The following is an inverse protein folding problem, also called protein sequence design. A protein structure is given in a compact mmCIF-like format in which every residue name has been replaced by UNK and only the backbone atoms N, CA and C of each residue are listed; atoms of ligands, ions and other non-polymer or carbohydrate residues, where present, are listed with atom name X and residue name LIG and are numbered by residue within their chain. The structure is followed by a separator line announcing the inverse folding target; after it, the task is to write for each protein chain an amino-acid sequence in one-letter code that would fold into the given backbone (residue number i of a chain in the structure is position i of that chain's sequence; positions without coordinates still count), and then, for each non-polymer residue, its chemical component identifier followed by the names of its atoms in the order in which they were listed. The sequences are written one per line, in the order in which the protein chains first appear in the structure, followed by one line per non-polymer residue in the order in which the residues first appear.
data_IF_008181082640
#
_entry.id   IF_008181082640
#
_cell.length_a   1.000
_cell.length_b   1.000
_cell.length_c   1.000
_cell.angle_alpha   90.00
_cell.angle_beta   90.00
_cell.angle_gamma   90.00
#
_symmetry.space_group_name_H-M   'P 1'
#
loop_
_entity.id
_entity.type
_entity.pdbx_description
1 polymer ?
#
# COMPACT_ATOMS: atom_id res chain seq x y z
N UNK A 1 13.87 23.63 -3.84
CA UNK A 1 12.42 23.35 -2.84
C UNK A 1 11.52 22.16 -3.41
N UNK A 2 12.02 20.64 -2.73
CA UNK A 2 11.33 19.71 -2.59
C UNK A 2 9.82 19.87 -2.16
N UNK A 3 8.86 20.00 -3.08
CA UNK A 3 7.90 20.07 -2.05
C UNK A 3 7.33 18.70 -1.01
N UNK A 4 7.47 18.39 -0.32
CA UNK A 4 7.38 17.28 0.39
C UNK A 4 5.53 16.77 1.07
N UNK A 5 5.26 17.02 -0.01
CA UNK A 5 4.22 16.66 -0.16
C UNK A 5 3.92 15.55 1.05
N UNK A 6 2.84 16.22 2.12
CA UNK A 6 2.91 14.70 3.19
C UNK A 6 2.16 13.46 2.56
N UNK A 7 2.65 12.52 2.16
CA UNK A 7 2.48 11.63 1.74
C UNK A 7 1.54 10.36 2.16
N UNK A 8 0.79 11.21 2.24
CA UNK A 8 -0.43 9.93 2.68
C UNK A 8 -0.32 8.85 2.68
N UNK A 9 -0.93 8.19 4.28
CA UNK A 9 -0.90 6.45 3.74
C UNK A 9 -2.23 6.17 3.13
N UNK A 10 -1.71 5.23 2.17
CA UNK A 10 -2.76 4.99 0.83
C UNK A 10 -4.25 3.92 1.58
N UNK A 11 -4.70 4.58 2.86
CA UNK A 11 -5.64 4.14 3.54
C UNK A 11 -6.94 3.74 2.50
N UNK A 12 -7.44 4.42 1.47
CA UNK A 12 -8.29 4.61 0.48
C UNK A 12 -7.86 3.33 -0.61
N UNK A 13 -6.87 3.02 -1.20
CA UNK A 13 -6.62 2.22 -1.62
C UNK A 13 -7.02 0.61 -1.11
N UNK A 14 -5.67 0.87 -0.12
CA UNK A 14 -5.64 -0.43 0.43
C UNK A 14 -7.06 -1.07 1.23
N UNK A 15 -8.08 -0.11 1.29
CA UNK A 15 -9.07 -0.96 1.68
C UNK A 15 -9.88 -1.22 0.78
N UNK A 16 -10.29 -0.18 -0.75
CA UNK A 16 -10.63 -0.96 -1.87
C UNK A 16 -9.93 -2.08 -2.33
N UNK A 17 -9.05 -2.42 -2.05
CA UNK A 17 -7.90 -3.55 -2.42
C UNK A 17 -8.47 -4.77 -1.26
N UNK A 18 -8.44 -4.13 -0.05
CA UNK A 18 -9.20 -5.02 0.75
C UNK A 18 -10.45 -6.43 0.15
N UNK A 19 -11.41 -4.80 0.31
CA UNK A 19 -13.02 -5.19 -0.75
C UNK A 19 -12.78 -6.01 -1.76
N UNK A 20 -12.01 -6.22 -2.65
CA UNK A 20 -11.78 -7.16 -4.04
C UNK A 20 -11.05 -8.44 -3.76
N UNK A 21 -9.65 -8.38 -2.63
CA UNK A 21 -8.68 -9.28 -2.28
C UNK A 21 -9.14 -9.77 -0.90
N UNK A 22 -9.99 -10.64 -0.77
CA UNK A 22 -10.27 -11.42 0.19
C UNK A 22 -8.96 -12.18 1.63
N UNK A 23 -8.44 -12.59 0.18
CA UNK A 23 -7.23 -13.34 0.12
C UNK A 23 -6.09 -12.97 -0.71
N UNK A 24 -5.31 -12.74 -0.59
CA UNK A 24 -3.91 -12.31 -1.54
C UNK A 24 -2.63 -13.10 -1.07
N UNK A 25 -1.70 -13.29 -2.39
CA UNK A 25 -0.90 -13.96 -2.52
C UNK A 25 0.39 -12.86 -2.91
N UNK A 26 1.64 -13.70 -2.92
CA UNK A 26 2.59 -12.93 -3.10
C UNK A 26 2.85 -11.92 -4.41
N UNK A 27 2.13 -12.17 -5.14
CA UNK A 27 1.49 -11.73 -6.56
C UNK A 27 0.75 -10.44 -6.89
N UNK A 28 -0.32 -10.43 -6.13
CA UNK A 28 -1.10 -9.71 -5.70
C UNK A 28 -0.50 -8.08 -4.94
N UNK A 29 0.27 -8.94 -3.63
CA UNK A 29 0.85 -7.65 -2.94
C UNK A 29 1.85 -7.30 -4.08
N UNK A 30 2.39 -7.92 -5.13
CA UNK A 30 3.64 -6.84 -5.88
C UNK A 30 2.64 -5.97 -6.64
N UNK A 31 1.53 -6.65 -7.23
CA UNK A 31 0.70 -5.27 -8.14
C UNK A 31 0.15 -4.33 -7.37
N UNK A 32 -0.21 -4.26 -6.00
CA UNK A 32 -0.54 -3.42 -5.31
C UNK A 32 0.76 -2.26 -4.97
N UNK A 33 2.08 -2.96 -4.55
CA UNK A 33 2.84 -2.09 -4.44
C UNK A 33 3.51 -1.44 -5.60
N UNK A 34 3.18 -1.89 -6.77
CA UNK A 34 3.24 -1.17 -8.29
C UNK A 34 1.71 -0.43 -8.18
N UNK A 35 0.77 -0.38 -8.04
CA UNK A 35 -0.44 0.16 -8.14
C UNK A 35 -0.39 1.68 -7.02
N UNK A 36 0.30 1.45 -6.46
CA UNK A 36 0.74 2.37 -5.21
C UNK A 36 1.88 3.10 -5.53
N UNK A 37 2.92 2.51 -6.08
CA UNK A 37 3.90 3.00 -7.09
C UNK A 37 3.45 4.07 -8.05
N UNK A 38 2.51 4.21 -8.76
CA UNK A 38 2.17 4.44 -9.83
C UNK A 38 1.09 5.52 -9.55
N UNK A 39 0.41 5.72 -8.67
CA UNK A 39 -0.57 6.29 -7.54
C UNK A 39 0.74 7.71 -7.35
N UNK A 40 1.66 7.32 -7.09
CA UNK A 40 2.15 8.50 -6.23
C UNK A 40 2.82 8.14 -4.95
N UNK A 41 2.07 7.40 -4.49
CA UNK A 41 2.46 6.89 -2.67
C UNK A 41 4.04 6.06 -2.66
N UNK A 42 5.07 6.13 -3.85
CA UNK A 42 6.39 5.53 -4.28
C UNK A 42 6.87 5.45 -2.50
N UNK A 43 6.61 6.39 -1.87
CA UNK A 43 7.92 6.84 -0.05
C UNK A 43 7.05 5.61 0.36
N UNK A 44 5.63 5.25 0.35
CA UNK A 44 4.87 3.94 0.80
C UNK A 44 5.88 2.47 0.22
N UNK A 45 5.81 2.30 -0.47
CA UNK A 45 6.69 1.29 -1.47
C UNK A 45 7.66 1.32 -1.72
N UNK A 46 8.44 2.43 -1.36
CA UNK A 46 9.97 2.20 -1.56
C UNK A 46 10.95 1.91 -0.64
N UNK A 47 10.14 2.31 0.50
CA UNK A 47 10.88 1.94 2.13
C UNK A 47 10.58 0.48 2.49
N UNK A 48 11.40 -0.10 2.93
CA UNK A 48 11.18 -1.77 3.35
C UNK A 48 10.21 -1.50 4.37
N UNK A 49 10.43 -0.36 5.53
CA UNK A 49 9.39 0.01 6.70
C UNK A 49 8.10 0.23 6.02
N UNK A 50 7.77 0.91 4.97
CA UNK A 50 6.50 1.45 4.88
C UNK A 50 5.87 0.45 4.18
N UNK A 51 6.67 -0.89 3.53
CA UNK A 51 5.99 -1.50 2.77
C UNK A 51 5.50 -2.45 3.97
N UNK A 52 6.50 -2.66 5.76
CA UNK A 52 5.63 -3.60 6.41
C UNK A 52 4.77 -2.93 7.57
N UNK A 53 4.31 -1.71 7.26
CA UNK A 53 3.26 -0.83 7.47
C UNK A 53 1.58 -1.26 6.71
N UNK A 54 2.19 -1.36 4.75
CA UNK A 54 0.77 -1.44 4.27
C UNK A 54 1.11 -3.46 4.70
N UNK A 55 1.29 -3.69 4.72
CA UNK A 55 1.26 -5.41 5.11
C UNK A 55 0.61 -5.65 6.11
N UNK A 56 1.38 -5.25 7.43
CA UNK A 56 0.59 -5.07 8.69
C UNK A 56 -0.45 -4.66 8.43
N UNK A 57 -1.10 -3.33 8.04
CA UNK A 57 -2.48 -2.65 7.58
C UNK A 57 -3.37 -3.79 7.00
N UNK A 58 -3.03 -4.16 5.82
CA UNK A 58 -3.90 -5.67 5.22
C UNK A 58 -4.08 -6.38 6.30
N UNK A 59 -3.32 -6.97 6.70
CA UNK A 59 -3.04 -8.24 7.99
C UNK A 59 -4.14 -7.81 8.79
N UNK A 60 -4.14 -6.65 9.00
CA UNK A 60 -5.24 -6.32 10.73
C UNK A 60 -6.47 -6.01 9.80
N UNK A 61 -6.31 -5.83 8.62
CA UNK A 61 -7.51 -5.13 8.34
C UNK A 61 -8.49 -6.66 7.88
N UNK A 62 -7.57 -7.76 7.47
CA UNK A 62 -8.40 -9.05 7.06
C UNK A 62 -8.96 -10.10 8.02
N UNK A 63 -10.31 -9.38 8.48
CA UNK A 63 -11.34 -9.52 9.24
C UNK A 63 -12.59 -9.71 8.91
#
# INVERSE_FOLDING_TARGET
MTNKKKIRFPKRELNSWLRKHSTWDDQEWKDLIEELNQSGFETWVGSPEARNQVGLYLETNRR
#
